data_IF_016816141718
#
_entry.id   IF_016816141718
#
_cell.length_a   1.000
_cell.length_b   1.000
_cell.length_c   1.000
_cell.angle_alpha   90.00
_cell.angle_beta   90.00
_cell.angle_gamma   90.00
#
_symmetry.space_group_name_H-M   'P 1'
#
loop_
_entity.id
_entity.type
_entity.pdbx_description
1 polymer ?
#
# COMPACT_ATOMS: atom_id res chain seq x y z
N UNK A 1 3.74 54.46 11.06
CA UNK A 1 2.89 54.95 9.23
C UNK A 1 3.57 53.80 8.49
N UNK A 2 1.99 53.30 8.60
CA UNK A 2 1.15 52.96 7.17
C UNK A 2 1.91 51.92 6.51
N UNK A 3 1.20 51.01 5.43
CA UNK A 3 -0.09 50.48 5.49
C UNK A 3 -0.07 48.87 5.16
N UNK A 4 -1.56 48.31 5.40
CA UNK A 4 -2.03 47.52 5.24
C UNK A 4 -2.30 47.14 3.77
N UNK A 5 -2.69 46.14 2.95
CA UNK A 5 -3.51 46.10 1.85
C UNK A 5 -3.29 44.30 1.67
N UNK A 6 -5.03 43.58 2.20
CA UNK A 6 -5.60 42.80 2.16
C UNK A 6 -6.36 42.90 0.33
N UNK A 7 -6.47 41.85 -0.27
CA UNK A 7 -7.21 41.33 -1.33
C UNK A 7 -7.00 39.91 -1.31
N UNK A 8 -7.65 38.51 -1.09
CA UNK A 8 -9.13 38.99 -1.19
C UNK A 8 -9.92 38.38 -2.86
N UNK A 9 -10.79 37.62 -2.61
CA UNK A 9 -11.55 36.95 -3.93
C UNK A 9 -10.52 35.90 -4.58
N UNK A 10 -11.69 35.01 -4.77
CA UNK A 10 -13.07 34.54 -5.24
C UNK A 10 -13.81 33.42 -5.16
N UNK A 11 -14.86 32.53 -4.52
CA UNK A 11 -15.72 31.67 -4.82
C UNK A 11 -16.15 31.68 -6.33
N UNK A 12 -15.90 30.69 -6.67
CA UNK A 12 -16.78 29.77 -7.59
C UNK A 12 -17.48 28.52 -7.82
N UNK A 13 -18.44 28.63 -7.43
CA UNK A 13 -19.95 27.58 -7.47
C UNK A 13 -20.47 27.66 -9.20
N UNK A 14 -20.44 26.12 -8.96
CA UNK A 14 -21.10 25.82 -10.45
C UNK A 14 -21.57 24.70 -10.20
N UNK A 15 -22.75 25.02 -10.20
CA UNK A 15 -24.23 24.10 -10.13
C UNK A 15 -24.84 24.06 -11.37
N UNK A 16 -25.44 22.81 -12.26
CA UNK A 16 -26.39 22.64 -13.13
C UNK A 16 -25.79 21.05 -13.90
N UNK A 17 -26.69 20.38 -13.94
CA UNK A 17 -27.75 20.06 -14.05
C UNK A 17 -28.30 19.43 -15.02
N UNK A 18 -29.30 18.41 -15.21
CA UNK A 18 -29.95 17.93 -16.07
C UNK A 18 -29.85 16.07 -17.26
N UNK A 19 -30.92 15.33 -16.14
CA UNK A 19 -32.19 14.83 -17.04
C UNK A 19 -31.60 14.40 -17.88
N UNK A 20 -32.13 12.89 -17.96
CA UNK A 20 -32.14 12.11 -19.48
C UNK A 20 -33.06 10.66 -18.97
N UNK A 21 -34.35 11.15 -18.56
CA UNK A 21 -35.01 9.71 -19.12
C UNK A 21 -35.24 8.99 -19.94
N UNK A 22 -35.16 7.59 -20.55
CA UNK A 22 -35.54 6.93 -21.46
C UNK A 22 -36.14 5.90 -21.01
N UNK A 23 -37.47 5.64 -21.11
CA UNK A 23 -38.50 4.51 -20.97
C UNK A 23 -38.18 3.62 -22.16
N UNK A 24 -37.99 2.75 -22.47
CA UNK A 24 -38.99 1.66 -23.78
C UNK A 24 -39.48 0.36 -23.22
N UNK A 25 -40.48 0.23 -23.13
CA UNK A 25 -41.15 -1.29 -22.91
C UNK A 25 -41.45 -1.69 -24.46
N UNK A 26 -41.34 -3.08 -24.63
CA UNK A 26 -41.78 -3.77 -25.78
C UNK A 26 -41.63 -5.53 -25.63
N UNK A 27 -42.94 -5.86 -25.30
CA UNK A 27 -43.89 -6.83 -25.48
C UNK A 27 -43.32 -8.26 -25.70
N UNK A 28 -43.67 -8.64 -24.81
CA UNK A 28 -44.00 -10.62 -24.93
C UNK A 28 -44.13 -11.36 -26.57
N UNK A 29 -43.02 -12.09 -26.38
CA UNK A 29 -43.00 -13.28 -27.74
C UNK A 29 -42.92 -14.57 -27.21
N UNK A 30 -43.98 -15.30 -26.69
CA UNK A 30 -44.05 -17.03 -26.37
C UNK A 30 -44.03 -17.76 -28.14
N UNK A 31 -43.53 -18.76 -27.84
CA UNK A 31 -43.25 -20.13 -28.28
C UNK A 31 -42.60 -20.69 -27.64
N UNK A 32 -43.16 -22.61 -26.98
CA UNK A 32 -42.86 -23.81 -26.91
C UNK A 32 -41.69 -24.26 -28.01
N UNK A 33 -40.68 -24.92 -27.57
CA UNK A 33 -40.83 -26.55 -27.60
C UNK A 33 -39.60 -27.05 -27.20
N UNK A 34 -40.00 -28.01 -26.56
CA UNK A 34 -39.71 -28.86 -25.71
C UNK A 34 -38.27 -29.87 -26.12
N UNK A 35 -37.06 -30.36 -25.85
CA UNK A 35 -36.46 -31.52 -26.46
C UNK A 35 -35.61 -31.65 -25.15
N UNK A 36 -35.61 -32.73 -24.80
CA UNK A 36 -34.91 -33.74 -23.52
C UNK A 36 -33.49 -33.48 -23.48
N UNK A 37 -33.28 -33.61 -22.31
CA UNK A 37 -31.75 -34.33 -22.01
C UNK A 37 -30.85 -34.36 -22.28
N UNK A 38 -29.52 -33.32 -21.47
CA UNK A 38 -28.77 -34.21 -21.69
C UNK A 38 -27.90 -33.42 -20.27
N UNK A 39 -27.93 -33.43 -19.14
CA UNK A 39 -26.99 -33.35 -18.32
C UNK A 39 -25.41 -33.49 -18.30
N UNK A 40 -24.97 -32.71 -18.73
CA UNK A 40 -23.99 -32.35 -18.96
C UNK A 40 -23.05 -31.89 -17.71
N UNK A 41 -22.63 -32.88 -16.56
CA UNK A 41 -21.61 -32.51 -15.56
C UNK A 41 -20.63 -31.46 -16.40
N UNK A 42 -20.83 -29.80 -15.88
CA UNK A 42 -19.91 -29.14 -16.00
C UNK A 42 -18.53 -29.06 -14.59
N UNK A 43 -17.58 -29.91 -15.15
CA UNK A 43 -16.23 -30.27 -14.22
C UNK A 43 -16.02 -28.76 -14.53
N UNK A 44 -16.38 -28.45 -12.94
CA UNK A 44 -15.91 -26.88 -12.29
C UNK A 44 -14.47 -26.70 -12.91
N UNK A 45 -14.05 -25.69 -13.61
CA UNK A 45 -12.79 -25.07 -14.34
C UNK A 45 -12.74 -25.06 -12.68
N UNK A 46 -12.05 -24.77 -11.47
CA UNK A 46 -11.24 -24.58 -10.96
C UNK A 46 -10.15 -23.66 -11.32
N UNK A 47 -10.46 -22.54 -11.41
CA UNK A 47 -10.29 -21.40 -12.13
C UNK A 47 -8.90 -21.07 -11.04
N UNK A 48 -7.65 -22.01 -11.03
CA UNK A 48 -6.43 -21.92 -9.99
C UNK A 48 -6.15 -20.37 -10.23
N UNK A 49 -6.73 -19.63 -8.99
CA UNK A 49 -6.05 -18.10 -8.49
C UNK A 49 -4.61 -18.48 -8.24
N UNK A 50 -3.77 -17.82 -9.09
CA UNK A 50 -2.66 -18.06 -8.73
C UNK A 50 -2.57 -17.47 -7.39
N UNK A 51 -2.38 -17.75 -6.12
CA UNK A 51 -2.28 -17.40 -5.12
C UNK A 51 -0.89 -16.14 -5.38
N UNK A 52 -1.28 -15.00 -5.27
CA UNK A 52 -0.20 -13.94 -5.13
C UNK A 52 0.82 -14.32 -4.18
N UNK A 53 1.54 -14.21 -4.35
CA UNK A 53 2.79 -14.17 -3.32
C UNK A 53 3.00 -12.63 -3.16
N UNK A 54 2.72 -12.26 -1.68
CA UNK A 54 2.98 -10.54 -1.63
C UNK A 54 4.12 -10.77 -0.84
N UNK A 55 5.33 -9.59 -1.16
CA UNK A 55 6.53 -9.42 -0.36
C UNK A 55 6.08 -8.23 0.39
N UNK A 56 6.43 -8.82 1.91
CA UNK A 56 6.48 -8.12 3.49
C UNK A 56 7.89 -7.71 3.89
N UNK A 57 8.01 -6.10 4.16
CA UNK A 57 9.44 -5.83 4.52
C UNK A 57 9.13 -5.86 6.02
N UNK A 58 10.22 -6.27 6.67
CA UNK A 58 10.40 -6.57 8.42
C UNK A 58 10.70 -5.27 9.00
N UNK A 59 9.73 -4.57 9.55
CA UNK A 59 10.15 -2.91 10.64
C UNK A 59 9.61 -3.21 11.66
N UNK A 60 10.90 -2.94 12.61
CA UNK A 60 10.70 -2.71 14.11
C UNK A 60 9.19 -1.82 14.50
N UNK A 61 8.59 -2.64 15.62
CA UNK A 61 7.45 -2.08 16.07
C UNK A 61 7.13 -0.55 16.28
N UNK A 62 8.19 0.26 16.61
CA UNK A 62 8.25 1.77 16.82
C UNK A 62 8.61 2.49 15.53
N UNK A 63 9.04 1.82 14.07
CA UNK A 63 8.80 2.23 12.82
C UNK A 63 7.84 2.28 11.69
N UNK A 64 7.08 1.17 12.27
CA UNK A 64 5.62 1.04 12.33
C UNK A 64 4.63 1.75 12.26
N UNK A 65 4.84 2.29 13.98
CA UNK A 65 3.82 3.03 14.35
C UNK A 65 4.35 4.64 13.30
N UNK A 66 5.49 4.70 13.70
CA UNK A 66 5.86 6.34 13.29
C UNK A 66 5.43 6.24 11.23
N UNK A 67 5.30 5.24 10.70
CA UNK A 67 5.25 4.93 9.50
C UNK A 67 3.68 5.20 9.31
N UNK A 68 2.91 3.97 9.82
CA UNK A 68 1.22 4.65 9.96
C UNK A 68 1.12 5.68 10.38
N UNK A 69 1.49 6.12 11.15
CA UNK A 69 1.52 8.00 11.87
C UNK A 69 1.23 8.99 10.74
N UNK A 70 2.20 8.37 9.56
CA UNK A 70 1.76 9.36 8.29
C UNK A 70 3.48 10.42 9.04
N UNK A 71 4.20 10.54 10.28
CA UNK A 71 5.01 10.65 10.76
C UNK A 71 6.67 10.58 10.32
N UNK A 72 7.18 9.27 9.55
CA UNK A 72 7.74 8.33 9.02
C UNK A 72 7.84 7.92 7.46
N UNK A 73 8.30 8.64 6.35
CA UNK A 73 8.16 8.42 5.15
C UNK A 73 9.05 7.82 4.29
N UNK A 74 10.47 7.83 5.29
CA UNK A 74 11.78 7.13 4.73
C UNK A 74 12.51 5.77 5.42
N UNK A 75 12.14 4.59 5.20
CA UNK A 75 13.12 3.76 5.79
C UNK A 75 14.08 3.65 5.58
N UNK A 76 14.92 3.68 6.33
CA UNK A 76 16.12 3.49 6.22
C UNK A 76 16.80 2.16 6.46
N UNK A 77 17.68 1.56 4.94
CA UNK A 77 18.60 -0.07 4.84
C UNK A 77 19.77 0.71 4.62
N UNK A 78 20.52 -0.53 4.73
CA UNK A 78 21.87 -0.82 4.41
C UNK A 78 22.09 -1.17 2.98
N UNK A 79 21.21 -1.18 2.03
CA UNK A 79 20.86 -1.86 0.74
C UNK A 79 19.78 -1.21 -0.17
N UNK A 80 20.61 -1.36 -1.66
CA UNK A 80 19.72 -0.11 -2.79
C UNK A 80 18.32 -1.71 -3.01
N UNK A 81 17.30 -0.87 -3.24
CA UNK A 81 16.32 -1.89 -3.97
C UNK A 81 15.64 -1.11 -5.16
N UNK A 82 15.43 -1.88 -6.20
CA UNK A 82 14.62 -1.59 -7.67
C UNK A 82 13.08 -1.67 -7.32
N UNK A 83 12.45 -2.50 -6.33
CA UNK A 83 11.53 -2.49 -6.08
C UNK A 83 10.40 -1.62 -5.65
N UNK A 84 9.45 -1.17 -6.35
CA UNK A 84 8.48 -0.24 -6.49
C UNK A 84 6.89 -1.16 -6.79
N UNK A 85 5.97 -0.23 -6.14
CA UNK A 85 4.65 -0.40 -5.34
C UNK A 85 4.24 -0.89 -4.88
N UNK A 86 3.28 -1.94 -4.21
CA UNK A 86 2.84 -2.33 -2.61
C UNK A 86 3.68 -3.16 -1.98
N UNK A 87 3.79 -2.77 -1.08
CA UNK A 87 4.35 -4.09 -0.25
C UNK A 87 3.29 -4.25 1.16
N UNK A 88 3.88 -5.39 1.62
CA UNK A 88 3.48 -5.35 3.32
C UNK A 88 3.89 -4.87 4.19
N UNK A 89 4.19 -4.75 5.52
CA UNK A 89 4.82 -3.73 6.36
C UNK A 89 4.65 -5.44 7.74
N UNK A 90 5.49 -5.97 7.88
CA UNK A 90 5.66 -7.49 8.98
C UNK A 90 6.35 -6.66 10.60
N UNK A 91 5.72 -7.10 11.56
CA UNK A 91 6.77 -6.70 12.61
C UNK A 91 7.52 -7.61 13.27
N UNK A 92 9.03 -6.94 13.04
CA UNK A 92 9.96 -7.58 13.73
C UNK A 92 9.72 -8.28 15.07
N UNK A 93 10.77 -9.50 15.39
CA UNK A 93 10.47 -10.11 16.34
C UNK A 93 9.00 -11.07 16.86
N UNK A 94 8.88 -11.80 15.84
CA UNK A 94 7.93 -13.00 16.38
C UNK A 94 6.69 -12.78 16.13
N UNK A 95 5.93 -11.47 16.41
CA UNK A 95 4.58 -11.83 16.09
C UNK A 95 3.86 -12.68 15.36
N UNK A 96 4.58 -12.31 13.82
CA UNK A 96 4.08 -13.29 12.66
C UNK A 96 2.95 -13.03 12.14
N UNK A 97 3.08 -11.09 11.94
CA UNK A 97 1.82 -10.45 11.81
C UNK A 97 2.18 -9.72 10.59
N UNK A 98 1.29 -9.52 9.62
CA UNK A 98 1.48 -8.68 8.34
C UNK A 98 0.58 -7.12 8.92
N UNK A 99 0.99 -5.70 9.65
CA UNK A 99 0.31 -4.97 10.14
C UNK A 99 -0.24 -4.13 9.38
N UNK A 100 -0.19 -3.87 8.35
CA UNK A 100 -0.63 -3.22 6.90
C UNK A 100 0.30 -3.59 5.69
N UNK A 101 -0.24 -2.06 4.89
CA UNK A 101 0.35 -2.06 3.31
C UNK A 101 0.98 -0.67 3.68
N UNK A 102 2.26 -0.49 2.45
CA UNK A 102 2.51 0.61 2.15
C UNK A 102 2.88 0.78 0.28
N UNK A 103 2.84 1.81 -0.52
CA UNK A 103 3.73 1.89 -1.32
C UNK A 103 4.92 2.41 -1.55
N UNK A 104 6.34 1.90 -2.01
CA UNK A 104 7.44 2.00 -1.89
C UNK A 104 7.39 2.62 -3.54
N UNK A 105 8.16 3.91 -3.65
CA UNK A 105 8.25 4.56 -4.57
C UNK A 105 9.44 5.39 -4.97
N UNK A 106 10.40 4.96 -4.37
CA UNK A 106 11.51 5.31 -4.53
C UNK A 106 12.53 5.29 -3.55
N UNK A 107 14.06 4.76 -4.17
CA UNK A 107 15.04 4.50 -3.26
C UNK A 107 16.42 5.14 -3.66
N UNK A 108 16.67 6.67 -2.09
CA UNK A 108 17.76 7.39 -2.45
C UNK A 108 19.00 7.01 -1.99
N UNK A 109 20.33 7.19 -2.42
CA UNK A 109 21.33 7.11 -1.59
C UNK A 109 21.71 8.37 -0.70
N UNK A 110 21.51 8.39 0.33
CA UNK A 110 22.08 9.16 1.38
C UNK A 110 23.29 9.07 1.68
N UNK A 111 24.09 10.58 1.65
CA UNK A 111 25.56 10.60 2.17
C UNK A 111 25.22 10.73 4.32
N UNK A 112 26.46 9.97 4.90
CA UNK A 112 26.33 10.41 6.06
C UNK A 112 26.18 11.55 6.62
N UNK A 113 27.20 12.40 5.82
CA UNK A 113 27.17 14.09 6.51
C UNK A 113 25.86 14.55 6.12
N UNK A 114 24.94 14.36 5.39
CA UNK A 114 23.80 15.09 4.97
C UNK A 114 22.46 14.18 6.07
N UNK A 115 23.06 12.95 6.84
CA UNK A 115 21.95 12.31 7.15
C UNK A 115 21.04 13.16 7.90
N UNK A 116 21.77 13.92 8.67
CA UNK A 116 20.52 14.09 9.66
C UNK A 116 19.80 15.85 9.32
N UNK A 117 19.84 15.99 8.52
CA UNK A 117 19.27 16.77 6.97
C UNK A 117 17.89 16.83 6.70
N UNK A 118 17.62 14.90 6.86
CA UNK A 118 16.54 14.55 6.35
C UNK A 118 15.71 14.24 7.18
N UNK A 119 16.07 14.20 8.90
CA UNK A 119 15.90 13.88 10.26
C UNK A 119 13.77 13.91 9.92
N UNK A 120 13.15 14.71 9.59
CA UNK A 120 11.70 14.95 9.76
C UNK A 120 11.24 13.93 8.70
N UNK A 121 11.88 12.84 7.63
CA UNK A 121 11.27 12.00 7.04
C UNK A 121 11.85 10.58 7.74
N UNK A 122 13.00 10.64 8.16
CA UNK A 122 13.59 8.96 8.84
C UNK A 122 13.15 9.08 10.59
N UNK A 123 13.18 10.08 10.75
CA UNK A 123 12.83 9.97 12.14
C UNK A 123 14.05 9.23 13.44
N UNK A 124 15.33 9.08 12.90
CA UNK A 124 15.96 8.82 13.55
C UNK A 124 16.54 9.76 14.13
N UNK A 125 17.23 9.94 15.53
CA UNK A 125 17.47 10.36 16.54
C UNK A 125 19.63 10.95 16.42
N UNK A 126 19.82 9.98 15.96
CA UNK A 126 21.22 10.32 15.68
C UNK A 126 22.22 9.39 14.79
N UNK A 127 22.63 9.73 14.09
CA UNK A 127 23.62 8.95 12.85
C UNK A 127 24.15 7.63 13.39
N UNK A 128 25.09 7.83 14.52
CA UNK A 128 25.42 6.91 15.39
C UNK A 128 24.70 5.50 15.45
N UNK A 129 23.09 5.41 15.25
CA UNK A 129 22.63 4.84 15.68
C UNK A 129 22.31 3.69 14.21
N UNK A 130 22.92 4.53 13.38
CA UNK A 130 22.66 3.76 11.88
C UNK A 130 24.44 3.13 11.06
N UNK A 131 24.08 1.95 11.45
CA UNK A 131 25.46 0.74 11.66
C UNK A 131 25.96 0.77 10.48
N UNK A 132 25.35 1.20 9.02
CA UNK A 132 25.26 0.52 7.67
C UNK A 132 26.28 1.29 7.01
N UNK A 133 27.15 0.95 6.24
CA UNK A 133 28.86 1.34 5.12
C UNK A 133 27.38 2.45 4.49
N UNK A 134 26.79 1.89 3.87
CA UNK A 134 25.82 2.39 2.22
C UNK A 134 24.68 2.72 2.71
N UNK A 135 23.96 4.37 3.16
CA UNK A 135 22.60 4.31 3.30
C UNK A 135 21.67 4.75 2.24
N UNK A 136 20.67 3.78 2.47
CA UNK A 136 19.53 4.08 1.75
C UNK A 136 18.01 4.67 2.26
N UNK A 137 17.67 5.50 1.49
CA UNK A 137 16.29 5.73 2.30
C UNK A 137 15.35 5.62 0.99
N UNK A 138 14.57 4.23 1.79
CA UNK A 138 13.31 3.78 0.43
C UNK A 138 11.92 4.48 1.16
N UNK A 139 11.99 5.12 0.19
CA UNK A 139 10.50 6.35 0.06
C UNK A 139 9.33 5.51 0.13
N UNK A 140 8.39 6.03 1.26
CA UNK A 140 7.23 5.24 1.69
C UNK A 140 6.24 6.34 1.47
N UNK A 141 5.23 5.67 0.92
CA UNK A 141 4.10 6.82 0.80
C UNK A 141 2.49 5.92 0.76
N UNK A 142 1.42 6.07 1.06
CA UNK A 142 0.28 5.54 1.50
C UNK A 142 -0.02 4.52 2.63
N UNK A 143 0.75 4.48 3.14
CA UNK A 143 0.71 3.87 4.72
C UNK A 143 -0.42 3.55 5.13
N UNK A 144 -1.34 2.02 5.18
CA UNK A 144 -2.39 1.72 5.42
C UNK A 144 -2.23 0.26 6.39
N UNK A 145 -2.70 0.54 8.04
CA UNK A 145 -2.73 -0.17 8.49
C UNK A 145 -3.97 -1.38 8.78
N UNK A 146 -3.94 -2.13 8.64
CA UNK A 146 -4.88 -3.26 8.79
C UNK A 146 -5.90 -3.39 9.87
N UNK A 147 -6.91 -3.36 9.90
CA UNK A 147 -7.77 -3.51 11.18
C UNK A 147 -7.70 -4.85 12.09
N UNK A 148 -7.78 -5.80 11.33
CA UNK A 148 -7.14 -6.95 11.79
C UNK A 148 -5.63 -7.80 11.00
N UNK A 149 -4.67 -7.30 11.92
CA UNK A 149 -3.29 -8.18 11.45
C UNK A 149 -3.48 -9.31 11.32
N UNK A 150 -2.80 -10.13 9.57
CA UNK A 150 -2.62 -11.14 9.71
C UNK A 150 -2.00 -12.15 10.07
N UNK A 151 -1.75 -13.43 10.11
CA UNK A 151 -0.63 -13.71 10.16
C UNK A 151 0.25 -14.48 9.19
N UNK A 152 1.05 -14.60 9.08
CA UNK A 152 1.91 -15.53 8.31
C UNK A 152 2.99 -16.35 8.90
N UNK A 153 3.44 -17.30 7.98
CA UNK A 153 4.55 -18.13 8.49
C UNK A 153 6.23 -17.31 8.35
N UNK A 154 6.73 -17.08 9.17
CA UNK A 154 8.14 -16.77 8.77
C UNK A 154 9.01 -17.88 8.25
N UNK A 155 9.60 -17.24 7.92
CA UNK A 155 10.84 -18.60 7.00
C UNK A 155 11.91 -18.05 7.81
N UNK A 156 12.69 -18.72 8.35
CA UNK A 156 13.61 -19.34 9.05
C UNK A 156 15.06 -18.60 8.21
N UNK A 157 15.65 -17.51 8.94
CA UNK A 157 16.85 -16.42 8.15
C UNK A 157 15.90 -15.41 7.70
N UNK A 158 15.09 -15.51 7.21
CA UNK A 158 14.49 -13.74 6.65
C UNK A 158 14.28 -12.73 7.72
N UNK A 159 15.58 -11.85 7.47
CA UNK A 159 16.10 -10.49 7.96
C UNK A 159 15.25 -9.71 7.70
N UNK A 160 15.30 -9.07 5.76
CA UNK A 160 14.68 -8.42 5.76
C UNK A 160 13.17 -8.09 4.76
N UNK A 161 12.83 -9.55 3.84
CA UNK A 161 12.25 -9.45 3.05
C UNK A 161 11.49 -10.38 3.42
N UNK A 162 10.10 -11.17 3.47
CA UNK A 162 9.16 -12.16 3.29
C UNK A 162 8.14 -11.96 2.34
N UNK A 163 8.54 -13.24 1.70
CA UNK A 163 6.92 -13.67 1.05
C UNK A 163 5.95 -14.25 2.00
N UNK A 164 5.42 -13.62 1.69
CA UNK A 164 3.87 -13.96 2.45
C UNK A 164 2.66 -14.44 1.36
N UNK A 165 2.11 -15.87 1.25
CA UNK A 165 0.98 -16.02 0.90
C UNK A 165 -0.50 -15.89 1.53
N UNK A 166 -1.14 -15.11 1.14
CA UNK A 166 -2.85 -14.79 1.26
C UNK A 166 -3.38 -16.23 1.09
N UNK A 167 -3.70 -16.38 2.59
CA UNK A 167 -4.46 -17.90 2.75
C UNK A 167 -6.44 -16.99 2.08
#
# INVERSE_FOLDING_TARGET
MSGARSSGNAIATGTLGNSGNATATGTLGNSGNGTKGQSKKLAGARSGLKRSSTLALVVKKHWLDLIFAGEKDWEIRGVKTARRGWIHLAESKATGKLMGRVRLVDCRAVARESFMEHAAHHRVKNIEDVKYKNIYAWVLVKAERFDKPFRYRHAPGAVMWIKTRCD
#
